data_IF_507392208851
#
_entry.id   IF_507392208851
#
_cell.length_a   1.000
_cell.length_b   1.000
_cell.length_c   1.000
_cell.angle_alpha   90.00
_cell.angle_beta   90.00
_cell.angle_gamma   90.00
#
_symmetry.space_group_name_H-M   'P 1'
#
loop_
_entity.id
_entity.type
_entity.pdbx_description
1 polymer ?
#
# COMPACT_ATOMS: atom_id res chain seq x y z
N UNK A 1 -8.67 -40.79 -55.40
CA UNK A 1 -8.83 -40.16 -53.98
C UNK A 1 -7.65 -40.67 -53.76
N UNK A 2 -6.82 -39.30 -53.35
CA UNK A 2 -5.16 -39.83 -53.27
C UNK A 2 -4.89 -39.23 -51.76
N UNK A 3 -4.25 -39.71 -51.14
CA UNK A 3 -3.91 -39.12 -49.48
C UNK A 3 -2.69 -38.52 -49.30
N UNK A 4 -2.09 -37.67 -49.27
CA UNK A 4 -0.56 -37.34 -49.04
C UNK A 4 -0.45 -37.14 -47.42
N UNK A 5 0.60 -37.92 -47.29
CA UNK A 5 1.39 -37.72 -45.42
C UNK A 5 2.80 -37.11 -45.81
N UNK A 6 3.12 -36.17 -44.92
CA UNK A 6 4.23 -35.84 -45.19
C UNK A 6 5.20 -34.74 -46.40
N UNK A 7 4.62 -33.88 -46.33
CA UNK A 7 5.65 -33.15 -47.47
C UNK A 7 5.97 -32.88 -49.06
N UNK A 8 5.88 -34.34 -49.49
CA UNK A 8 6.01 -34.57 -51.00
C UNK A 8 4.96 -34.25 -51.71
N UNK A 9 4.99 -33.27 -52.58
CA UNK A 9 3.17 -33.82 -53.61
C UNK A 9 3.14 -34.83 -54.66
N UNK A 10 2.99 -35.88 -54.70
CA UNK A 10 2.48 -36.74 -55.85
C UNK A 10 1.95 -35.91 -57.22
N UNK A 11 2.38 -35.68 -57.86
CA UNK A 11 1.82 -34.31 -58.97
C UNK A 11 0.72 -34.76 -59.92
N UNK A 12 -0.31 -36.07 -59.40
CA UNK A 12 -1.16 -36.71 -59.76
C UNK A 12 -2.78 -36.66 -59.40
N UNK A 13 -3.00 -35.89 -58.37
CA UNK A 13 -3.59 -35.44 -57.71
C UNK A 13 -4.19 -34.35 -58.27
N UNK A 14 -6.05 -33.80 -58.71
CA UNK A 14 -6.22 -32.76 -59.27
C UNK A 14 -6.75 -31.73 -58.09
N UNK A 15 -6.72 -32.48 -56.54
CA UNK A 15 -7.20 -31.90 -55.19
C UNK A 15 -6.05 -31.11 -54.56
N UNK A 16 -6.59 -30.32 -54.21
CA UNK A 16 -5.17 -29.29 -53.23
C UNK A 16 -5.87 -29.29 -51.84
N UNK A 17 -5.19 -30.19 -50.94
CA UNK A 17 -5.77 -30.13 -49.77
C UNK A 17 -4.60 -28.74 -49.13
N UNK A 18 -5.13 -28.09 -48.55
CA UNK A 18 -4.45 -26.82 -47.74
C UNK A 18 -5.01 -26.72 -45.85
N UNK A 19 -4.13 -27.29 -45.05
CA UNK A 19 -4.73 -26.90 -44.02
C UNK A 19 -4.16 -25.42 -43.10
N UNK A 20 -5.72 -24.83 -43.32
CA UNK A 20 -5.32 -23.46 -42.14
C UNK A 20 -5.75 -23.75 -41.33
N UNK A 21 -5.28 -22.83 -40.15
CA UNK A 21 -6.00 -22.73 -39.26
C UNK A 21 -7.09 -22.81 -38.85
N UNK A 22 -8.22 -23.00 -37.14
CA UNK A 22 -9.07 -23.00 -37.57
C UNK A 22 -9.67 -21.28 -37.14
N UNK A 23 -10.84 -20.87 -38.01
CA UNK A 23 -10.85 -19.83 -37.73
C UNK A 23 -11.80 -19.35 -36.49
N UNK A 24 -11.70 -19.52 -35.45
CA UNK A 24 -12.31 -19.45 -34.28
C UNK A 24 -13.18 -18.15 -33.91
N UNK A 25 -12.51 -16.54 -34.82
CA UNK A 25 -13.24 -15.32 -34.40
C UNK A 25 -14.51 -15.67 -35.39
N UNK A 26 -14.99 -16.57 -36.51
CA UNK A 26 -16.16 -16.49 -37.27
C UNK A 26 -16.78 -17.48 -36.01
N UNK A 27 -16.65 -18.26 -35.62
CA UNK A 27 -17.43 -19.57 -34.95
C UNK A 27 -17.75 -18.98 -33.39
N UNK A 28 -16.96 -18.62 -32.84
CA UNK A 28 -16.97 -18.73 -31.28
C UNK A 28 -16.92 -16.61 -30.82
N UNK A 29 -16.61 -15.84 -32.01
CA UNK A 29 -16.86 -14.31 -31.54
C UNK A 29 -15.01 -13.60 -31.70
N UNK A 30 -14.94 -12.27 -31.48
CA UNK A 30 -13.91 -11.79 -31.17
C UNK A 30 -12.50 -12.22 -30.31
N UNK A 31 -11.16 -12.02 -30.46
CA UNK A 31 -10.52 -12.44 -29.91
C UNK A 31 -10.29 -13.84 -28.93
N UNK A 32 -10.48 -14.51 -30.20
CA UNK A 32 -10.11 -16.35 -29.60
C UNK A 32 -9.24 -16.62 -30.95
N UNK A 33 -7.91 -17.15 -30.52
CA UNK A 33 -7.08 -17.98 -31.30
C UNK A 33 -7.00 -19.31 -31.00
N UNK A 34 -7.04 -20.15 -32.77
CA UNK A 34 -6.45 -21.64 -32.15
C UNK A 34 -4.81 -21.75 -31.65
N UNK A 35 -5.03 -22.62 -30.75
CA UNK A 35 -3.98 -23.20 -30.23
C UNK A 35 -3.45 -24.52 -30.86
N UNK A 36 -2.47 -25.18 -30.70
CA UNK A 36 -2.21 -25.93 -31.39
C UNK A 36 -2.74 -27.63 -31.57
N UNK A 37 -3.62 -27.53 -30.39
CA UNK A 37 -4.55 -28.50 -30.93
C UNK A 37 -5.85 -28.29 -31.45
N UNK A 38 -5.93 -27.55 -32.19
CA UNK A 38 -7.22 -26.63 -33.00
C UNK A 38 -8.00 -26.38 -32.39
N UNK A 39 -7.74 -25.58 -30.22
CA UNK A 39 -8.93 -25.44 -29.87
C UNK A 39 -8.88 -24.19 -29.90
N UNK A 40 -9.96 -23.44 -29.48
CA UNK A 40 -9.94 -22.47 -29.64
C UNK A 40 -9.80 -21.52 -27.92
N UNK A 41 -8.90 -20.90 -27.87
CA UNK A 41 -8.73 -19.93 -26.58
C UNK A 41 -7.84 -18.52 -26.64
N UNK A 42 -8.48 -17.71 -25.59
CA UNK A 42 -8.29 -16.60 -25.44
C UNK A 42 -6.80 -15.93 -26.22
N UNK A 43 -7.05 -15.04 -27.00
CA UNK A 43 -5.59 -14.32 -27.59
C UNK A 43 -5.09 -13.85 -26.25
N UNK A 44 -3.32 -13.95 -26.96
CA UNK A 44 -2.42 -13.57 -25.83
C UNK A 44 -3.05 -12.01 -25.58
N UNK A 45 -2.46 -11.92 -24.23
CA UNK A 45 -2.56 -10.48 -23.01
C UNK A 45 -3.97 -10.39 -23.07
N UNK A 46 -4.91 -11.88 -23.18
CA UNK A 46 -6.55 -11.51 -22.70
C UNK A 46 -6.14 -13.18 -21.86
N UNK A 47 -7.30 -12.91 -20.75
CA UNK A 47 -7.62 -13.97 -20.07
C UNK A 47 -9.14 -14.12 -20.04
N UNK A 48 -9.89 -15.40 -19.68
CA UNK A 48 -11.09 -15.69 -19.80
C UNK A 48 -12.04 -15.59 -18.63
N UNK A 49 -12.54 -14.99 -18.84
CA UNK A 49 -13.87 -14.48 -17.34
C UNK A 49 -15.24 -15.26 -17.83
N UNK A 50 -15.54 -15.98 -17.62
CA UNK A 50 -17.23 -16.52 -18.04
C UNK A 50 -16.88 -15.79 -19.57
N UNK A 51 -16.36 -17.44 -20.07
CA UNK A 51 -16.51 -17.48 -21.49
C UNK A 51 -16.43 -16.13 -22.35
N UNK A 52 -15.81 -15.12 -21.47
CA UNK A 52 -15.59 -13.59 -22.28
C UNK A 52 -14.21 -13.42 -22.03
N UNK A 53 -13.25 -13.51 -23.09
CA UNK A 53 -11.82 -12.52 -23.17
C UNK A 53 -11.86 -11.43 -22.86
N UNK A 54 -11.19 -11.16 -22.22
CA UNK A 54 -10.86 -9.56 -21.34
C UNK A 54 -9.10 -9.29 -20.97
N UNK A 55 -9.07 -7.98 -21.40
CA UNK A 55 -7.42 -7.49 -21.14
C UNK A 55 -7.09 -7.64 -20.22
N UNK A 56 -5.74 -8.59 -20.25
CA UNK A 56 -5.16 -8.37 -18.80
C UNK A 56 -4.68 -7.10 -18.16
N UNK A 57 -4.08 -6.34 -19.45
CA UNK A 57 -3.90 -5.07 -18.78
C UNK A 57 -4.48 -4.43 -18.10
N UNK A 58 -6.21 -4.56 -18.40
CA UNK A 58 -7.48 -3.44 -17.75
C UNK A 58 -7.14 -3.99 -16.22
N UNK A 59 -7.41 -5.66 -15.99
CA UNK A 59 -7.30 -6.28 -14.91
C UNK A 59 -5.68 -5.63 -13.50
N UNK A 60 -4.73 -6.07 -14.52
CA UNK A 60 -3.61 -5.87 -13.99
C UNK A 60 -4.05 -4.19 -12.88
N UNK A 61 -4.15 -3.13 -14.03
CA UNK A 61 -4.79 -1.57 -13.88
C UNK A 61 -5.47 -1.79 -12.88
N UNK A 62 -6.67 -2.21 -12.66
CA UNK A 62 -7.53 -2.40 -11.28
C UNK A 62 -7.10 -2.79 -10.21
N UNK A 63 -6.11 -4.22 -10.43
CA UNK A 63 -5.61 -4.40 -8.89
C UNK A 63 -4.71 -3.47 -8.23
N UNK A 64 -3.74 -2.87 -8.89
CA UNK A 64 -2.63 -2.29 -8.61
C UNK A 64 -3.53 -0.71 -8.04
N UNK A 65 -4.50 -0.26 -8.71
CA UNK A 65 -5.00 0.86 -8.20
C UNK A 65 -5.67 0.67 -6.78
N UNK A 66 -6.33 -0.48 -6.87
CA UNK A 66 -7.07 -0.89 -5.61
C UNK A 66 -6.23 -1.51 -4.40
N UNK A 67 -4.78 -1.91 -4.79
CA UNK A 67 -3.02 -1.81 -3.90
C UNK A 67 -2.88 -1.01 -3.03
N UNK A 68 -2.29 0.80 -3.89
CA UNK A 68 -2.17 1.73 -3.93
C UNK A 68 -3.57 2.51 -2.84
N UNK A 69 -4.51 2.10 -3.29
CA UNK A 69 -5.54 2.85 -2.02
C UNK A 69 -5.76 2.92 -0.69
N UNK A 70 -5.07 1.38 -0.86
CA UNK A 70 -4.99 0.31 0.58
C UNK A 70 -3.37 0.83 1.53
N UNK A 71 -2.25 0.97 0.38
CA UNK A 71 -0.92 1.57 0.82
C UNK A 71 -1.11 2.80 0.99
N UNK A 72 -1.78 3.61 0.83
CA UNK A 72 -2.31 5.20 1.26
C UNK A 72 -2.59 5.22 2.71
N UNK A 73 -4.01 4.78 2.66
CA UNK A 73 -4.30 4.76 3.92
C UNK A 73 -4.00 4.05 5.13
N UNK A 74 -3.24 2.78 4.95
CA UNK A 74 -1.73 2.14 5.27
C UNK A 74 -1.18 3.42 6.23
N UNK A 75 -0.29 4.11 5.04
CA UNK A 75 0.92 4.99 5.32
C UNK A 75 0.13 6.19 6.19
N UNK A 76 -0.99 6.97 6.03
CA UNK A 76 -1.38 7.60 6.25
C UNK A 76 -1.43 7.52 7.85
N UNK A 77 -2.24 6.12 8.51
CA UNK A 77 -2.48 5.52 9.62
C UNK A 77 -1.31 5.82 10.57
N UNK A 78 -0.42 5.18 9.83
CA UNK A 78 1.25 4.74 10.38
C UNK A 78 1.46 6.30 10.73
N UNK A 79 1.67 7.27 10.15
CA UNK A 79 1.94 9.00 10.22
C UNK A 79 1.58 8.85 11.51
N UNK A 80 -0.18 9.19 11.61
CA UNK A 80 -0.80 9.62 12.42
C UNK A 80 -0.51 8.77 13.95
N UNK A 81 -0.55 7.61 13.68
CA UNK A 81 -0.33 6.98 15.16
C UNK A 81 1.31 7.04 15.45
N UNK A 82 2.27 7.68 14.97
CA UNK A 82 3.36 8.17 14.68
C UNK A 82 3.64 9.12 15.61
N UNK A 83 2.56 10.24 15.03
CA UNK A 83 2.88 11.83 15.54
C UNK A 83 1.71 11.76 16.71
N UNK A 84 0.85 10.76 17.51
CA UNK A 84 0.27 10.79 18.33
C UNK A 84 1.45 10.59 19.72
N UNK A 85 2.40 9.20 19.33
CA UNK A 85 2.82 8.98 20.18
C UNK A 85 4.17 9.94 20.67
N UNK A 86 4.24 10.51 19.80
CA UNK A 86 5.03 11.91 19.48
C UNK A 86 4.60 12.76 20.61
N UNK A 87 3.21 13.35 20.54
CA UNK A 87 2.40 14.02 22.01
C UNK A 87 2.55 13.44 23.13
N UNK A 88 2.38 12.28 23.14
CA UNK A 88 2.29 11.45 24.66
C UNK A 88 3.52 12.05 25.28
N UNK A 89 5.10 11.91 24.51
CA UNK A 89 5.94 12.80 25.37
C UNK A 89 6.04 13.73 26.17
N UNK A 90 5.47 14.44 25.47
CA UNK A 90 5.67 15.68 26.16
C UNK A 90 4.82 15.92 27.56
N UNK A 91 3.77 14.59 27.63
CA UNK A 91 2.55 15.06 29.20
C UNK A 91 3.68 14.78 29.81
N UNK A 92 4.14 15.58 30.95
CA UNK A 92 4.98 15.28 32.23
C UNK A 92 3.90 15.56 33.69
N UNK A 93 3.49 14.35 34.29
CA UNK A 93 2.80 14.09 35.22
C UNK A 93 3.45 15.29 36.09
N UNK A 94 2.39 16.16 37.35
CA UNK A 94 3.41 17.01 38.59
C UNK A 94 3.71 16.53 39.40
N UNK A 95 3.40 14.77 39.78
CA UNK A 95 4.21 14.23 40.19
C UNK A 95 5.40 13.51 40.41
N UNK A 96 5.50 13.72 39.15
CA UNK A 96 7.00 13.36 38.61
C UNK A 96 7.76 14.43 38.53
N UNK A 97 7.42 15.62 38.86
CA UNK A 97 8.68 16.94 38.90
C UNK A 97 8.48 17.23 40.87
N UNK A 98 10.12 17.24 40.84
CA UNK A 98 10.08 17.67 42.28
C UNK A 98 10.95 19.40 42.30
N UNK A 99 9.94 19.89 43.11
CA UNK A 99 10.24 21.58 43.27
C UNK A 99 11.35 21.39 44.32
N UNK A 100 12.22 22.55 44.80
CA UNK A 100 12.51 22.62 45.78
C UNK A 100 11.85 23.25 46.83
N UNK A 101 11.00 23.54 47.87
CA UNK A 101 10.60 23.72 49.14
C UNK A 101 11.48 24.94 50.40
N UNK A 102 11.75 26.19 50.46
CA UNK A 102 10.96 27.36 49.31
C UNK A 102 11.25 27.13 47.70
N UNK A 103 10.21 27.30 46.81
CA UNK A 103 10.85 27.45 45.16
C UNK A 103 11.51 28.51 44.65
N UNK A 104 12.81 28.48 45.06
CA UNK A 104 13.68 29.02 43.97
C UNK A 104 13.03 29.74 42.59
N UNK A 105 12.78 31.31 42.51
CA UNK A 105 12.52 31.86 41.31
C UNK A 105 13.52 32.26 40.41
N UNK A 106 13.86 32.16 39.43
CA UNK A 106 14.89 32.35 38.34
C UNK A 106 14.62 33.37 37.59
N UNK A 107 12.80 33.36 37.58
CA UNK A 107 12.68 34.66 36.39
C UNK A 107 11.15 34.97 36.94
N UNK A 108 10.85 35.97 36.59
CA UNK A 108 8.96 36.32 36.58
C UNK A 108 8.27 37.60 36.12
N UNK A 109 7.08 36.58 35.13
CA UNK A 109 6.77 37.88 34.05
C UNK A 109 5.20 37.85 34.85
N UNK A 110 4.40 38.79 33.75
CA UNK A 110 3.36 38.53 33.84
C UNK A 110 2.13 37.61 33.78
N UNK A 111 2.60 36.74 33.27
CA UNK A 111 1.79 34.87 32.71
C UNK A 111 2.47 34.02 34.13
N UNK A 112 3.56 33.88 34.54
CA UNK A 112 3.89 33.03 35.37
C UNK A 112 5.11 33.14 36.10
N UNK A 113 5.67 32.12 36.66
CA UNK A 113 7.22 32.69 37.21
C UNK A 113 7.98 30.70 36.68
N UNK A 114 8.86 31.42 36.52
CA UNK A 114 9.89 30.46 35.92
C UNK A 114 10.72 29.56 37.28
N UNK A 115 10.74 28.57 37.44
CA UNK A 115 11.02 27.58 38.47
C UNK A 115 12.33 26.57 38.08
N UNK A 116 13.02 26.09 38.51
CA UNK A 116 13.85 25.12 38.38
C UNK A 116 13.03 24.00 39.17
N UNK A 117 13.00 22.59 38.17
CA UNK A 117 12.57 21.19 38.96
C UNK A 117 13.54 20.29 38.43
N UNK A 118 13.69 19.25 39.22
CA UNK A 118 14.43 17.96 39.47
C UNK A 118 12.84 16.94 38.50
N UNK A 119 12.95 16.94 36.80
CA UNK A 119 12.16 15.70 36.84
C UNK A 119 12.53 14.45 37.08
N UNK A 120 11.71 13.34 37.53
CA UNK A 120 12.25 12.14 37.71
C UNK A 120 11.42 11.69 36.88
N UNK A 121 12.24 11.10 35.87
CA UNK A 121 12.01 9.85 34.79
C UNK A 121 11.93 8.86 35.42
N UNK A 122 10.93 7.73 34.85
CA UNK A 122 10.31 6.00 34.81
C UNK A 122 11.31 5.35 35.37
N UNK A 123 12.66 5.77 34.93
CA UNK A 123 13.93 4.97 35.39
C UNK A 123 15.01 5.02 36.67
N UNK A 124 14.50 5.99 37.31
CA UNK A 124 15.20 6.55 38.53
C UNK A 124 16.60 6.81 38.17
N UNK A 125 17.04 6.99 36.91
CA UNK A 125 18.71 7.42 36.79
C UNK A 125 18.18 9.13 35.53
N UNK A 126 18.09 10.13 35.81
CA UNK A 126 18.47 11.15 35.15
C UNK A 126 18.12 12.15 36.29
N UNK A 127 19.04 13.06 36.60
CA UNK A 127 19.21 14.22 37.49
C UNK A 127 19.43 15.22 35.92
N UNK A 128 18.56 15.88 35.56
CA UNK A 128 18.76 17.01 35.33
C UNK A 128 18.10 17.96 35.46
N UNK A 129 18.33 19.52 35.64
CA UNK A 129 17.90 20.52 36.38
C UNK A 129 16.63 21.11 34.95
N UNK A 130 15.79 21.35 35.26
CA UNK A 130 15.03 21.47 33.73
C UNK A 130 14.41 23.13 34.60
N UNK A 131 14.09 23.70 33.55
CA UNK A 131 13.19 25.24 33.64
C UNK A 131 11.77 24.82 33.62
N UNK A 132 11.06 25.24 34.62
CA UNK A 132 9.59 25.04 34.06
C UNK A 132 9.13 26.30 34.30
N UNK A 133 8.18 26.49 33.16
CA UNK A 133 6.63 27.62 33.81
C UNK A 133 5.64 27.19 34.40
N UNK A 134 6.07 27.63 35.38
CA UNK A 134 4.48 27.66 36.12
C UNK A 134 3.88 28.74 36.30
N UNK A 135 2.54 28.50 35.48
CA UNK A 135 1.16 29.75 35.46
C UNK A 135 1.39 30.01 37.40
N UNK A 136 0.92 31.68 37.49
CA UNK A 136 0.69 32.31 38.73
C UNK A 136 -0.69 31.62 38.79
N UNK A 137 -0.89 30.88 40.00
CA UNK A 137 -2.10 30.29 40.74
C UNK A 137 -2.82 31.86 40.99
N UNK A 138 -3.92 32.45 40.35
CA UNK A 138 -4.34 33.25 40.95
C UNK A 138 -5.02 32.83 42.45
N UNK A 139 -4.97 33.41 43.27
CA UNK A 139 -5.17 32.52 44.78
C UNK A 139 -6.62 33.61 44.72
N UNK A 140 -7.80 33.01 44.75
CA UNK A 140 -8.83 33.30 45.50
C UNK A 140 -8.97 34.21 46.49
#
# INVERSE_FOLDING_TARGET
MEILFDSVAISQSPIRVMITNRDCEREFGSRLTANEDGMCVCAPGTYDVGDICKDTTIFMIIIFSCALVVFLVMFLAFLNYKRQKSDHVWHIGIDELQFDEPPEVIGQGGFGVLVPGLYKGTNGKSSYNWVFAVPMSQGS
#
